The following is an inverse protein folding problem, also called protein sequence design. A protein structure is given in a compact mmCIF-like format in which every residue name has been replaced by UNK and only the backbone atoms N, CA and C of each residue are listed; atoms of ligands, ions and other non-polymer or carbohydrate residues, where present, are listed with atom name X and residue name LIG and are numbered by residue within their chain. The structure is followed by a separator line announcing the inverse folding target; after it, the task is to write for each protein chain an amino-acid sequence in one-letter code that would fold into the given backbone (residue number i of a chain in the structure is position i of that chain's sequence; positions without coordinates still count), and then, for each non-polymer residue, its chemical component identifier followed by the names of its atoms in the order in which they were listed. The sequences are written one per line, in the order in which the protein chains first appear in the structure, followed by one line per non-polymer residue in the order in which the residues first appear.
data_IF_766634538840
#
_entry.id   IF_766634538840
#
_cell.length_a   1.000
_cell.length_b   1.000
_cell.length_c   1.000
_cell.angle_alpha   90.00
_cell.angle_beta   90.00
_cell.angle_gamma   90.00
#
_symmetry.space_group_name_H-M   'P 1'
#
loop_
_entity.id
_entity.type
_entity.pdbx_description
1 polymer ?
#
# COMPACT_ATOMS: atom_id res chain seq x y z
N UNK A 1 2.36 1.25 17.97
CA UNK A 1 2.31 0.70 16.10
C UNK A 1 0.49 -0.43 15.86
N UNK A 2 0.63 -0.33 14.58
CA UNK A 2 -0.39 -0.67 14.52
C UNK A 2 -0.62 -2.23 14.04
N UNK A 3 -1.17 -3.47 14.89
CA UNK A 3 -1.08 -4.67 14.22
C UNK A 3 -2.13 -4.77 13.21
N UNK A 4 -1.99 -6.12 12.48
CA UNK A 4 -2.44 -5.94 11.67
C UNK A 4 -4.30 -6.10 11.44
N UNK A 5 -4.99 -6.39 12.97
CA UNK A 5 -5.97 -6.68 12.86
C UNK A 5 -6.56 -5.07 12.90
N UNK A 6 -5.84 -4.07 13.40
CA UNK A 6 -6.14 -2.74 13.59
C UNK A 6 -6.35 -2.39 11.70
N UNK A 7 -5.11 -2.66 10.96
CA UNK A 7 -5.54 -2.62 10.02
C UNK A 7 -6.92 -2.83 8.77
N UNK A 8 -7.18 -4.24 9.29
CA UNK A 8 -8.33 -4.75 8.81
C UNK A 8 -9.54 -4.33 9.53
N UNK A 9 -9.32 -4.21 10.64
CA UNK A 9 -10.73 -3.33 10.89
C UNK A 9 -11.13 -2.02 10.09
N UNK A 10 -9.86 -1.03 10.23
CA UNK A 10 -9.94 -0.20 9.56
C UNK A 10 -10.70 -0.25 8.01
N UNK A 11 -9.94 -1.10 6.92
CA UNK A 11 -10.29 -0.78 6.00
C UNK A 11 -12.12 -1.77 6.09
N UNK A 12 -12.63 -2.58 6.95
CA UNK A 12 -14.00 -2.86 7.17
C UNK A 12 -14.35 -1.52 7.48
N UNK A 13 -14.57 -0.83 8.34
CA UNK A 13 -14.80 0.68 8.62
C UNK A 13 -15.28 1.60 7.30
N UNK A 14 -14.33 1.22 6.72
CA UNK A 14 -14.07 2.07 5.24
C UNK A 14 -15.40 1.52 4.40
N UNK A 15 -15.35 0.46 4.58
CA UNK A 15 -16.61 -0.30 3.61
C UNK A 15 -18.13 0.06 4.61
N UNK A 16 -18.00 0.08 5.39
CA UNK A 16 -19.10 0.49 6.33
C UNK A 16 -19.69 1.53 5.93
N UNK A 17 -19.07 2.40 5.72
CA UNK A 17 -18.95 3.97 5.72
C UNK A 17 -19.86 4.14 4.18
N UNK A 18 -19.09 3.08 3.40
CA UNK A 18 -19.87 3.16 2.14
C UNK A 18 -21.01 2.10 1.77
N UNK A 19 -21.59 2.29 2.80
CA UNK A 19 -22.67 0.99 2.81
C UNK A 19 -22.67 0.41 2.93
N UNK A 20 -21.65 -1.11 2.94
CA UNK A 20 -21.33 -2.37 2.78
C UNK A 20 -21.09 -2.91 4.70
N UNK A 21 -22.15 -3.64 4.63
CA UNK A 21 -22.11 -4.43 5.90
C UNK A 21 -21.49 -5.74 5.67
N UNK A 22 -21.03 -5.87 6.61
CA UNK A 22 -19.93 -7.52 6.83
C UNK A 22 -19.73 -7.64 8.44
N UNK A 23 -20.15 -9.26 8.14
CA UNK A 23 -20.04 -9.71 10.17
C UNK A 23 -18.41 -9.95 10.02
N UNK A 24 -17.72 -9.92 10.67
CA UNK A 24 -16.70 -9.75 11.40
C UNK A 24 -16.44 -11.19 12.04
N UNK A 25 -16.50 -12.16 11.43
CA UNK A 25 -16.56 -13.45 12.38
C UNK A 25 -15.07 -13.63 12.18
N UNK A 26 -14.56 -14.71 12.85
CA UNK A 26 -13.34 -15.34 12.68
C UNK A 26 -12.74 -15.63 11.50
N UNK A 27 -13.64 -16.19 10.35
CA UNK A 27 -13.19 -16.60 9.17
C UNK A 27 -12.99 -15.59 7.85
N UNK A 28 -13.71 -14.33 8.54
CA UNK A 28 -13.35 -13.04 7.39
C UNK A 28 -12.38 -12.81 7.96
N UNK A 29 -11.76 -12.49 8.95
CA UNK A 29 -10.93 -11.82 9.73
C UNK A 29 -9.74 -12.38 9.34
N UNK A 30 -9.75 -13.37 9.26
CA UNK A 30 -8.42 -14.69 8.36
C UNK A 30 -8.38 -14.26 7.19
N UNK A 31 -9.41 -14.33 6.43
CA UNK A 31 -9.42 -14.08 4.96
C UNK A 31 -8.91 -12.77 4.61
N UNK A 32 -9.51 -11.93 5.22
CA UNK A 32 -8.62 -10.20 4.83
C UNK A 32 -7.17 -10.35 5.50
N UNK A 33 -6.88 -11.12 6.33
CA UNK A 33 -5.45 -11.13 6.74
C UNK A 33 -4.72 -11.64 5.56
N UNK A 34 -5.01 -12.58 5.04
CA UNK A 34 -4.49 -13.38 3.90
C UNK A 34 -4.57 -12.29 2.69
N UNK A 35 -5.34 -11.57 2.26
CA UNK A 35 -5.42 -10.44 1.49
C UNK A 35 -4.48 -9.57 1.97
N UNK A 36 -4.27 -9.20 2.91
CA UNK A 36 -3.45 -8.07 3.86
C UNK A 36 -2.03 -8.44 3.08
N UNK A 37 -1.84 -9.92 3.30
CA UNK A 37 0.06 -10.04 3.29
C UNK A 37 -0.22 -10.29 2.07
N UNK A 38 -1.00 -10.41 0.86
CA UNK A 38 -0.61 -11.21 -0.51
C UNK A 38 -0.92 -9.27 -0.99
N UNK A 39 -1.03 -8.71 -0.24
CA UNK A 39 -1.08 -6.96 -0.99
C UNK A 39 0.41 -6.55 -0.57
N UNK A 40 0.57 -6.88 0.38
CA UNK A 40 1.84 -6.49 1.11
C UNK A 40 3.10 -6.89 0.21
N UNK A 41 2.96 -7.85 -0.33
CA UNK A 41 4.21 -9.32 -1.01
C UNK A 41 3.74 -8.39 -2.44
N UNK A 42 2.61 -8.30 -2.87
CA UNK A 42 3.07 -7.70 -4.17
C UNK A 42 3.91 -6.16 -4.05
N UNK A 43 3.49 -5.32 -3.11
CA UNK A 43 4.00 -4.04 -3.02
C UNK A 43 5.12 -3.93 -2.66
N UNK A 44 5.72 -5.43 -2.07
CA UNK A 44 7.30 -5.81 -1.69
C UNK A 44 7.83 -5.70 -3.08
N UNK A 45 7.25 -6.44 -3.86
CA UNK A 45 7.69 -7.04 -5.00
C UNK A 45 7.87 -5.81 -6.24
N UNK A 46 7.32 -4.63 -5.84
CA UNK A 46 7.50 -3.61 -6.87
C UNK A 46 8.19 -2.60 -6.21
N UNK A 47 8.79 -2.65 -4.96
CA UNK A 47 9.77 -2.08 -4.38
C UNK A 47 9.25 -0.74 -3.22
N UNK A 48 8.12 -1.66 -2.95
CA UNK A 48 7.75 -0.44 -1.57
C UNK A 48 7.80 -1.05 -0.32
N UNK A 49 8.99 -0.83 0.49
CA UNK A 49 9.52 -1.72 1.48
C UNK A 49 9.03 -0.74 2.52
N UNK A 50 8.07 -0.91 3.24
CA UNK A 50 7.56 -0.15 3.80
C UNK A 50 8.16 -0.75 5.18
N UNK A 51 8.40 -1.87 5.82
CA UNK A 51 8.41 -2.29 6.70
C UNK A 51 7.69 -3.71 7.11
N UNK A 52 7.18 -3.56 6.48
CA UNK A 52 5.41 -4.63 6.56
C UNK A 52 6.43 -6.18 6.83
N UNK A 53 6.13 -6.52 7.95
CA UNK A 53 5.96 -7.88 8.10
C UNK A 53 5.86 -8.77 7.86
N UNK A 54 5.95 -9.23 6.85
CA UNK A 54 5.85 -10.53 6.16
C UNK A 54 6.03 -11.70 6.91
N UNK A 55 4.87 -12.90 6.81
CA UNK A 55 5.28 -14.22 7.45
C UNK A 55 6.25 -14.68 6.16
N UNK A 56 6.96 -15.59 7.21
CA UNK A 56 7.85 -17.04 6.29
C UNK A 56 6.45 -17.53 5.83
N UNK A 57 5.55 -17.88 6.22
CA UNK A 57 4.49 -19.10 5.11
C UNK A 57 2.85 -18.80 6.12
N UNK A 58 2.02 -18.26 4.66
CA UNK A 58 0.85 -18.37 4.96
C UNK A 58 -0.10 -18.73 6.41
N UNK A 59 0.47 -19.36 6.78
CA UNK A 59 0.17 -20.35 8.06
C UNK A 59 0.79 -19.74 9.63
N UNK A 60 1.71 -19.16 9.48
CA UNK A 60 2.17 -18.09 10.53
C UNK A 60 1.81 -16.96 10.66
N UNK A 61 1.22 -16.65 9.88
CA UNK A 61 0.51 -15.08 9.87
C UNK A 61 -0.60 -15.22 11.05
N UNK A 62 -0.46 -14.24 11.89
CA UNK A 62 -1.51 -14.38 13.04
C UNK A 62 -1.86 -12.27 12.94
N UNK A 63 -3.12 -12.42 12.95
CA UNK A 63 -4.19 -11.12 12.81
C UNK A 63 -3.49 -10.24 14.05
N UNK A 64 -2.77 -10.92 15.39
CA UNK A 64 -2.29 -9.63 16.35
C UNK A 64 -1.14 -9.63 16.37
N UNK A 65 -0.18 -10.02 14.92
CA UNK A 65 1.17 -9.61 14.93
C UNK A 65 0.97 -8.06 14.62
N UNK A 66 1.86 -7.07 15.29
CA UNK A 66 2.55 -5.57 14.70
C UNK A 66 2.64 -6.02 12.99
N UNK A 67 2.47 -4.91 12.43
CA UNK A 67 2.25 -4.69 10.98
C UNK A 67 3.47 -4.15 10.70
N UNK A 68 4.05 -3.51 11.60
CA UNK A 68 5.74 -2.90 10.88
C UNK A 68 5.85 -1.55 10.14
N UNK A 69 4.74 -1.26 9.92
CA UNK A 69 4.38 -0.01 8.67
C UNK A 69 4.60 1.29 9.48
N UNK A 70 4.90 2.40 9.29
CA UNK A 70 5.05 3.91 9.89
C UNK A 70 3.33 4.45 9.56
N UNK A 71 4.00 4.88 10.63
CA UNK A 71 1.87 6.10 10.54
C UNK A 71 1.77 6.48 9.31
N UNK A 72 2.61 7.09 8.36
CA UNK A 72 2.38 7.72 7.06
C UNK A 72 1.97 6.64 6.10
N UNK A 73 2.09 5.49 6.47
CA UNK A 73 1.59 4.32 5.56
C UNK A 73 0.36 3.61 6.01
N UNK A 74 0.14 3.93 6.93
CA UNK A 74 -1.46 3.20 7.51
C UNK A 74 -2.36 3.13 6.65
N UNK A 75 -2.68 4.81 6.16
CA UNK A 75 -4.08 5.10 5.38
C UNK A 75 -3.99 4.38 4.28
N UNK A 76 -2.56 4.63 3.10
CA UNK A 76 -2.56 3.94 2.02
C UNK A 76 -2.60 2.20 2.32
N UNK A 77 -2.14 2.15 3.20
CA UNK A 77 -2.41 0.28 3.20
C UNK A 77 -3.69 0.25 3.49
N UNK A 78 -4.50 0.37 4.60
CA UNK A 78 -5.75 0.08 4.77
C UNK A 78 -7.02 0.86 3.55
N UNK A 79 -6.91 2.01 2.89
CA UNK A 79 -7.84 2.26 1.71
C UNK A 79 -7.69 0.81 0.94
N UNK A 80 -6.12 0.77 0.67
CA UNK A 80 -6.03 -0.25 -0.44
C UNK A 80 -6.50 -1.64 -0.53
N UNK A 81 -6.43 -1.66 0.97
CA UNK A 81 -7.13 -3.19 1.62
C UNK A 81 -8.70 -3.02 1.05
N UNK A 82 -9.35 -1.48 1.76
CA UNK A 82 -10.65 -1.75 2.18
C UNK A 82 -10.90 -1.90 0.01
N UNK A 83 -10.66 -1.20 -0.74
CA UNK A 83 -10.89 -1.51 -2.62
C UNK A 83 -10.82 -3.23 -2.89
N UNK A 84 -9.77 -4.04 -2.62
CA UNK A 84 -9.49 -5.00 -2.71
C UNK A 84 -10.41 -6.08 -1.89
N UNK A 85 -10.90 -5.53 -0.93
CA UNK A 85 -11.69 -6.47 -0.15
C UNK A 85 -13.52 -6.13 -0.61
N UNK A 86 -13.50 -5.06 -1.02
CA UNK A 86 -14.71 -4.34 -1.62
C UNK A 86 -15.14 -5.31 -3.21
N UNK A 87 -13.67 -5.36 -3.99
CA UNK A 87 -13.82 -6.15 -5.00
C UNK A 87 -13.90 -7.66 -4.91
N UNK A 88 -13.51 -7.97 -4.28
CA UNK A 88 -13.38 -9.39 -3.55
C UNK A 88 -15.01 -9.86 -3.40
N UNK A 89 -15.56 -9.21 -3.07
CA UNK A 89 -17.30 -9.16 -3.19
C UNK A 89 -17.79 -8.73 -4.29
N UNK A 90 -17.53 -8.54 -5.38
CA UNK A 90 -18.41 -7.91 -6.04
C UNK A 90 -19.17 -6.59 -6.20
N UNK A 91 -18.15 -5.69 -4.61
CA UNK A 91 -18.65 -4.49 -4.76
C UNK A 91 -17.54 -3.08 -5.09
N UNK A 92 -18.02 -2.84 -5.51
CA UNK A 92 -17.18 -1.48 -5.94
C UNK A 92 -16.91 -0.21 -4.78
N UNK A 93 -16.00 0.70 -3.83
CA UNK A 93 -16.05 1.89 -3.40
C UNK A 93 -16.60 2.89 -4.20
N UNK A 94 -16.52 3.96 -3.36
CA UNK A 94 -16.97 5.14 -4.37
C UNK A 94 -15.52 5.91 -4.87
N UNK A 95 -15.82 6.63 -5.63
CA UNK A 95 -14.51 7.19 -6.24
C UNK A 95 -13.77 7.63 -5.82
N UNK A 96 -14.00 8.34 -4.59
CA UNK A 96 -13.26 9.45 -3.99
C UNK A 96 -12.45 8.31 -3.25
N UNK A 97 -12.93 7.37 -2.55
CA UNK A 97 -12.06 6.43 -1.45
C UNK A 97 -11.21 5.52 -2.87
N UNK A 98 -11.86 5.20 -4.07
CA UNK A 98 -10.35 4.77 -4.79
C UNK A 98 -9.45 5.82 -5.39
N UNK A 99 -9.83 7.08 -5.37
CA UNK A 99 -8.65 7.68 -6.03
C UNK A 99 -7.89 8.06 -4.41
N UNK A 100 -8.41 8.01 -3.20
CA UNK A 100 -7.35 8.63 -2.29
C UNK A 100 -6.59 6.77 -1.97
N UNK A 101 -7.27 6.24 -2.74
CA UNK A 101 -6.32 4.66 -1.80
C UNK A 101 -4.97 4.60 -3.74
N UNK A 102 -5.59 4.99 -4.94
CA UNK A 102 -4.72 5.49 -5.40
C UNK A 102 -3.37 6.15 -5.49
N UNK A 103 -3.77 7.74 -4.55
CA UNK A 103 -3.02 8.60 -4.52
C UNK A 103 -1.97 7.87 -3.57
N UNK A 104 -2.62 7.31 -2.30
CA UNK A 104 -1.65 6.84 -0.94
C UNK A 104 -0.62 5.67 -2.03
N UNK A 105 -1.33 4.80 -2.62
CA UNK A 105 -0.44 4.09 -3.56
C UNK A 105 0.71 4.25 -4.25
N UNK A 106 0.87 5.51 -5.03
CA UNK A 106 1.19 6.16 -5.79
C UNK A 106 2.40 7.01 -4.96
N UNK A 107 2.24 7.57 -3.86
CA UNK A 107 3.09 8.37 -2.55
C UNK A 107 3.94 7.32 -2.38
N UNK A 108 3.60 6.23 -1.59
CA UNK A 108 4.80 4.91 -1.77
C UNK A 108 5.10 4.50 -2.62
N UNK A 109 4.68 4.68 -3.68
CA UNK A 109 5.65 4.04 -5.33
C UNK A 109 6.70 5.07 -5.23
N UNK A 110 6.15 6.43 -5.36
CA UNK A 110 7.29 7.29 -5.32
C UNK A 110 8.38 7.76 -4.63
N UNK A 111 8.00 7.54 -3.53
CA UNK A 111 8.82 7.51 -2.12
C UNK A 111 9.99 6.25 -2.52
N UNK A 112 9.54 4.95 -2.99
CA UNK A 112 10.17 3.87 -2.72
C UNK A 112 11.59 4.52 -4.04
N UNK A 113 10.78 4.77 -5.37
CA UNK A 113 11.88 4.74 -6.38
C UNK A 113 12.29 5.91 -6.47
N UNK A 114 12.17 6.91 -5.67
CA UNK A 114 12.95 8.27 -5.50
C UNK A 114 13.98 7.85 -5.71
N UNK A 115 14.79 8.71 -6.83
CA UNK A 115 16.76 8.79 -6.47
C UNK A 115 17.12 9.15 -5.61
N UNK A 116 17.95 8.25 -5.63
CA UNK A 116 18.64 9.21 -4.42
C UNK A 116 19.20 10.46 -5.03
N UNK A 117 18.74 11.28 -4.89
CA UNK A 117 19.27 12.33 -5.51
C UNK A 117 20.20 12.70 -5.90
N UNK A 118 20.43 13.41 -6.17
CA UNK A 118 21.39 13.55 -6.45
C UNK A 118 21.98 13.17 -7.30
N UNK A 119 21.32 12.64 -7.40
CA UNK A 119 22.71 12.13 -8.31
C UNK A 119 21.84 12.67 -9.30
N UNK A 120 21.32 12.67 -9.87
CA UNK A 120 21.23 12.68 -10.55
C UNK A 120 21.12 13.64 -10.94
N UNK A 121 21.11 14.17 -10.69
CA UNK A 121 21.31 15.43 -11.11
C UNK A 121 22.22 15.62 -12.10
N UNK A 122 22.66 15.39 -11.51
CA UNK A 122 23.78 15.89 -12.31
C UNK A 122 24.11 15.75 -13.26
N UNK A 123 23.82 15.27 -13.62
CA UNK A 123 23.93 15.42 -14.20
C UNK A 123 24.13 15.88 -15.35
N UNK A 124 23.95 15.94 -15.89
CA UNK A 124 24.11 16.29 -16.19
C UNK A 124 23.85 16.82 -16.96
N UNK A 125 23.88 17.00 -17.41
CA UNK A 125 23.66 16.67 -17.50
C UNK A 125 24.39 17.14 -18.30
N UNK A 126 23.88 16.91 -19.23
CA UNK A 126 23.91 17.51 -19.54
C UNK A 126 23.84 17.39 -20.10
N UNK A 127 23.73 17.83 -20.68
CA UNK A 127 23.40 18.02 -20.90
C UNK A 127 23.56 18.14 -21.48
N UNK A 128 23.24 17.85 -21.86
CA UNK A 128 23.52 18.79 -22.16
C UNK A 128 23.30 18.80 -22.67
N UNK A 129 23.15 18.88 -23.10
CA UNK A 129 23.42 19.45 -23.24
C UNK A 129 23.58 19.45 -23.60
N UNK A 130 23.90 19.51 -24.32
CA UNK A 130 24.40 20.59 -24.51
C UNK A 130 24.83 20.19 -25.31
N UNK A 131 25.32 20.33 -24.93
CA UNK A 131 25.68 20.67 -25.36
C UNK A 131 25.69 21.24 -25.66
N UNK A 132 26.08 21.12 -25.88
CA UNK A 132 26.40 21.59 -26.15
C UNK A 132 26.47 21.76 -26.72
N UNK A 133 26.68 22.00 -27.49
CA UNK A 133 27.18 22.55 -27.80
C UNK A 133 27.54 22.92 -28.04
N UNK A 134 27.47 22.50 -27.82
CA UNK A 134 27.52 23.13 -28.04
C UNK A 134 28.26 23.64 -28.50
N UNK A 135 28.10 23.72 -28.77
CA UNK A 135 29.14 24.78 -29.03
C UNK A 135 29.32 24.66 -29.45
N UNK A 136 29.47 24.49 -29.51
CA UNK A 136 30.21 25.26 -29.89
C UNK A 136 30.23 25.54 -30.14
#
# INVERSE_FOLDING_TARGET
MWTKKQLIEAAFEELALAGFVFDLDADQLEAALRKLDTMMATWSGVGISIGYLLPASPELSNIDDDAGIPDTAVEPVYMNLAVKLAAGRGKTLTTETRTAAQRGYNMLLGAAVAPTSGQASGLPINGAGNKPWRTY
#
